data_IF_846628960228
#
_entry.id   IF_846628960228
#
_cell.length_a   1.000
_cell.length_b   1.000
_cell.length_c   1.000
_cell.angle_alpha   90.00
_cell.angle_beta   90.00
_cell.angle_gamma   90.00
#
_symmetry.space_group_name_H-M   'P 1'
#
loop_
_entity.id
_entity.type
_entity.pdbx_description
1 polymer ?
#
# COMPACT_ATOMS: atom_id res chain seq x y z
N UNK A 1 28.05 11.34 29.14
CA UNK A 1 27.24 10.59 29.61
C UNK A 1 27.01 9.34 28.94
N UNK A 2 27.43 7.97 29.14
CA UNK A 2 27.04 6.99 28.82
C UNK A 2 26.59 6.05 30.13
N UNK A 3 24.88 5.64 29.84
CA UNK A 3 24.53 5.09 30.48
C UNK A 3 23.04 4.43 30.84
N UNK A 4 22.60 5.49 29.88
CA UNK A 4 20.36 5.87 29.68
C UNK A 4 20.65 4.50 28.93
N UNK A 5 20.77 4.21 27.82
CA UNK A 5 20.24 3.48 26.78
C UNK A 5 20.12 1.78 26.83
N UNK A 6 20.43 1.40 28.25
CA UNK A 6 21.05 0.58 28.69
C UNK A 6 19.41 -0.19 29.77
N UNK A 7 18.43 1.02 29.82
CA UNK A 7 17.65 0.86 30.50
C UNK A 7 16.35 1.54 30.13
N UNK A 8 16.60 1.37 28.53
CA UNK A 8 15.07 1.82 27.90
C UNK A 8 14.07 0.84 28.43
N UNK A 9 12.48 1.32 28.54
CA UNK A 9 11.84 0.97 28.59
C UNK A 9 11.41 0.01 27.41
N UNK A 10 11.52 -1.84 27.37
CA UNK A 10 11.36 -2.05 26.29
C UNK A 10 9.96 -2.01 25.79
N UNK A 11 9.49 -1.38 24.29
CA UNK A 11 8.48 -0.82 23.90
C UNK A 11 7.73 -2.01 23.96
N UNK A 12 5.97 -1.47 24.13
CA UNK A 12 5.19 -2.57 24.39
C UNK A 12 4.65 -3.27 22.65
N UNK A 13 5.03 -4.24 22.80
CA UNK A 13 4.57 -5.24 21.27
C UNK A 13 3.42 -4.50 20.84
N UNK A 14 3.40 -3.91 19.54
CA UNK A 14 2.17 -3.37 18.84
C UNK A 14 1.25 -4.47 18.43
N UNK A 15 0.21 -4.45 19.21
CA UNK A 15 -0.51 -5.74 18.42
C UNK A 15 -0.71 -5.52 17.62
N UNK A 16 -0.48 -7.05 17.18
CA UNK A 16 -0.48 -7.21 15.66
C UNK A 16 -2.01 -6.72 14.45
N UNK A 17 -2.82 -6.93 15.63
CA UNK A 17 -4.52 -6.49 15.16
C UNK A 17 -4.47 -5.37 14.89
N UNK A 18 -3.57 -4.60 15.35
CA UNK A 18 -3.42 -2.95 15.16
C UNK A 18 -3.20 -2.98 13.50
N UNK A 19 -2.15 -3.66 13.55
CA UNK A 19 -1.59 -3.19 12.03
C UNK A 19 -1.87 -3.87 10.76
N UNK A 20 -3.02 -5.20 10.88
CA UNK A 20 -3.62 -5.75 9.78
C UNK A 20 -4.85 -4.44 9.50
N UNK A 21 -5.10 -3.91 10.37
CA UNK A 21 -6.56 -3.36 10.95
C UNK A 21 -6.31 -2.02 9.92
N UNK A 22 -5.45 -1.60 10.78
CA UNK A 22 -4.93 -0.25 9.76
C UNK A 22 -4.29 -0.03 8.30
N UNK A 23 -3.76 -1.65 7.90
CA UNK A 23 -3.51 -1.82 6.63
C UNK A 23 -4.46 -2.03 5.97
N UNK A 24 -5.68 -2.77 6.37
CA UNK A 24 -6.81 -2.88 5.88
C UNK A 24 -7.43 -1.45 5.40
N UNK A 25 -7.47 -0.36 6.65
CA UNK A 25 -8.06 0.58 6.51
C UNK A 25 -7.60 1.61 5.40
N UNK A 26 -5.92 1.33 5.21
CA UNK A 26 -5.37 2.31 4.44
C UNK A 26 -5.86 1.59 2.77
N UNK A 27 -5.90 0.40 2.70
CA UNK A 27 -6.02 -0.49 1.52
C UNK A 27 -7.69 -0.05 1.00
N UNK A 28 -8.54 0.24 1.76
CA UNK A 28 -9.92 0.18 1.29
C UNK A 28 -10.10 1.85 1.00
N UNK A 29 -9.35 2.42 2.03
CA UNK A 29 -9.99 3.82 1.38
C UNK A 29 -8.74 4.54 0.24
N UNK A 30 -8.02 3.51 -0.27
CA UNK A 30 -7.37 3.85 -1.82
C UNK A 30 -8.32 3.31 -3.27
N UNK A 31 -9.01 4.52 -3.43
CA UNK A 31 -10.10 4.59 -4.70
C UNK A 31 -9.57 3.53 -5.47
N UNK A 32 -8.38 3.39 -5.91
CA UNK A 32 -7.74 2.67 -7.05
C UNK A 32 -8.05 1.18 -6.51
N UNK A 33 -7.76 0.53 -5.42
CA UNK A 33 -7.59 -0.21 -4.99
C UNK A 33 -9.38 -1.20 -5.61
N UNK A 34 -10.37 -0.13 -4.76
CA UNK A 34 -11.64 -0.59 -5.25
C UNK A 34 -11.87 -0.45 -7.12
N UNK A 35 -11.55 0.59 -7.71
CA UNK A 35 -11.60 0.84 -9.09
C UNK A 35 -11.09 -0.33 -9.96
N UNK A 36 -9.74 -0.73 -9.14
CA UNK A 36 -9.20 -2.07 -10.15
C UNK A 36 -9.50 -3.39 -10.04
N UNK A 37 -10.42 -3.40 -8.77
CA UNK A 37 -11.04 -4.64 -8.27
C UNK A 37 -12.59 -4.82 -8.98
N UNK A 38 -13.31 -3.53 -9.03
CA UNK A 38 -14.22 -3.43 -9.76
C UNK A 38 -13.75 -3.69 -11.63
N UNK A 39 -13.03 -3.00 -12.17
CA UNK A 39 -12.64 -3.43 -13.47
C UNK A 39 -12.04 -4.68 -14.05
N UNK A 40 -10.42 -4.49 -13.73
CA UNK A 40 -9.57 -5.38 -14.42
C UNK A 40 -10.36 -6.73 -13.03
N UNK A 41 -10.05 -6.58 -12.06
CA UNK A 41 -10.23 -7.43 -11.03
C UNK A 41 -11.26 -8.56 -11.95
N UNK A 42 -12.71 -7.91 -11.57
CA UNK A 42 -13.58 -8.50 -12.09
C UNK A 42 -13.90 -9.22 -13.35
N UNK A 43 -12.97 -8.65 -14.23
CA UNK A 43 -13.00 -9.68 -15.60
C UNK A 43 -12.02 -10.35 -15.52
N UNK A 44 -10.69 -10.63 -14.83
CA UNK A 44 -10.38 -11.47 -14.78
C UNK A 44 -10.66 -13.15 -13.51
N UNK A 45 -11.58 -12.33 -12.76
CA UNK A 45 -12.43 -13.13 -11.88
C UNK A 45 -13.63 -14.10 -12.84
N UNK A 46 -14.29 -12.97 -13.67
CA UNK A 46 -15.39 -13.51 -14.84
C UNK A 46 -14.86 -14.80 -15.89
N UNK A 47 -13.39 -14.78 -16.36
CA UNK A 47 -12.63 -15.07 -17.14
C UNK A 47 -12.31 -16.38 -16.35
N UNK A 48 -11.63 -16.27 -14.82
CA UNK A 48 -11.03 -17.52 -14.35
C UNK A 48 -12.86 -17.81 -13.54
N UNK A 49 -13.47 -18.00 -13.68
CA UNK A 49 -14.85 -18.56 -13.39
C UNK A 49 -15.30 -19.40 -14.24
N UNK A 50 -14.90 -19.72 -15.43
CA UNK A 50 -15.08 -20.54 -16.35
C UNK A 50 -14.68 -21.83 -16.38
N UNK A 51 -13.06 -21.69 -15.88
CA UNK A 51 -12.60 -22.98 -15.44
C UNK A 51 -13.01 -23.51 -13.83
N UNK A 52 -14.46 -22.56 -12.94
CA UNK A 52 -14.92 -23.21 -11.94
C UNK A 52 -14.59 -22.55 -10.72
N UNK A 53 -14.89 -22.50 -9.62
CA UNK A 53 -14.34 -22.25 -8.32
C UNK A 53 -12.08 -22.52 -8.44
N UNK A 54 -12.08 -23.84 -8.61
CA UNK A 54 -10.85 -23.89 -8.81
C UNK A 54 -10.01 -22.61 -9.00
N UNK A 55 -10.45 -22.34 -10.54
CA UNK A 55 -9.90 -21.16 -11.33
C UNK A 55 -9.70 -20.24 -10.85
N UNK A 56 -10.67 -19.69 -10.22
CA UNK A 56 -10.75 -18.13 -9.52
C UNK A 56 -9.77 -18.27 -8.20
N UNK A 57 -9.63 -19.63 -7.17
CA UNK A 57 -8.87 -19.81 -6.39
C UNK A 57 -7.36 -19.85 -6.49
N UNK A 58 -6.97 -20.20 -7.54
CA UNK A 58 -5.64 -20.08 -8.64
C UNK A 58 -5.11 -18.66 -9.13
N UNK A 59 -6.47 -17.77 -9.97
CA UNK A 59 -5.76 -16.41 -9.95
C UNK A 59 -5.90 -15.58 -8.44
N UNK A 60 -6.53 -15.73 -7.92
CA UNK A 60 -6.52 -15.27 -6.36
C UNK A 60 -4.80 -15.19 -5.67
N UNK A 61 -4.90 -16.76 -5.70
CA UNK A 61 -3.58 -16.97 -5.09
C UNK A 61 -2.16 -16.03 -5.70
N UNK A 62 -2.30 -16.74 -6.91
CA UNK A 62 -1.39 -15.84 -8.09
C UNK A 62 -1.03 -15.04 -8.05
N UNK A 63 -1.91 -13.97 -8.07
CA UNK A 63 -2.05 -12.66 -7.30
C UNK A 63 -2.11 -12.09 -6.52
N UNK A 64 -1.77 -12.67 -5.15
CA UNK A 64 -1.72 -11.99 -3.82
C UNK A 64 -0.13 -12.74 -3.68
N UNK A 65 -0.01 -13.37 -4.19
CA UNK A 65 1.57 -14.56 -3.94
C UNK A 65 2.59 -13.53 -4.78
N UNK A 66 2.17 -12.85 -6.62
CA UNK A 66 3.02 -12.30 -7.28
C UNK A 66 2.79 -10.48 -6.24
N UNK A 67 1.68 -9.79 -5.78
CA UNK A 67 2.16 -9.27 -5.15
C UNK A 67 3.02 -8.81 -4.19
N UNK A 68 2.88 -10.22 -3.14
CA UNK A 68 4.02 -10.42 -1.89
C UNK A 68 5.31 -10.41 -2.25
N UNK A 69 5.46 -10.97 -3.66
CA UNK A 69 6.93 -11.23 -4.19
C UNK A 69 7.42 -10.32 -4.21
N UNK A 70 6.19 -9.19 -5.60
CA UNK A 70 7.04 -7.97 -5.73
C UNK A 70 7.21 -7.12 -4.81
N UNK A 71 6.65 -6.92 -3.76
CA UNK A 71 6.85 -5.84 -2.57
C UNK A 71 7.91 -6.44 -1.53
N UNK A 72 8.31 -7.73 -1.67
CA UNK A 72 9.32 -7.84 -0.68
C UNK A 72 10.75 -7.93 -1.50
N UNK A 73 10.71 -7.92 -2.90
CA UNK A 73 11.33 -7.86 -3.93
C UNK A 73 12.15 -6.10 -3.65
N UNK A 74 11.33 -5.60 -3.87
CA UNK A 74 11.18 -3.58 -4.05
C UNK A 74 11.71 -4.02 -2.57
N UNK A 75 11.49 -4.20 -1.47
CA UNK A 75 11.53 -4.11 0.22
C UNK A 75 12.63 -4.30 0.41
N UNK A 76 13.15 -5.26 0.00
CA UNK A 76 14.65 -6.02 0.05
C UNK A 76 15.35 -5.36 -1.23
N UNK A 77 15.32 -4.83 -1.86
CA UNK A 77 15.91 -4.07 -2.87
C UNK A 77 16.35 -2.56 -2.07
N UNK A 78 15.31 -2.01 -1.45
CA UNK A 78 15.38 -0.52 -0.73
C UNK A 78 16.09 -0.97 0.19
N UNK A 79 16.05 -2.30 1.20
CA UNK A 79 16.75 -2.23 2.16
C UNK A 79 18.19 -2.60 2.03
N UNK A 80 18.47 -2.88 1.23
CA UNK A 80 20.29 -3.14 0.54
C UNK A 80 20.54 -2.29 -0.07
N UNK A 81 19.66 -1.35 -0.35
CA UNK A 81 20.00 0.12 -1.07
C UNK A 81 19.95 0.82 0.37
N UNK A 82 19.26 1.06 1.40
CA UNK A 82 20.02 1.82 2.67
C UNK A 82 21.46 2.09 2.56
N UNK A 83 22.11 1.19 2.76
CA UNK A 83 23.51 0.89 2.84
C UNK A 83 24.41 1.91 1.77
N UNK A 84 23.62 2.48 1.43
CA UNK A 84 24.00 3.68 -0.18
C UNK A 84 23.77 4.89 -0.24
N UNK A 85 22.19 4.86 0.30
CA UNK A 85 21.27 5.93 0.76
C UNK A 85 21.29 6.64 1.89
N UNK A 86 21.78 7.57 2.12
CA UNK A 86 21.38 8.00 3.64
C UNK A 86 20.22 8.32 4.53
N UNK A 87 19.97 8.14 5.53
CA UNK A 87 18.45 7.80 6.03
C UNK A 87 17.64 9.67 5.65
N UNK A 88 18.49 10.38 5.33
CA UNK A 88 18.32 11.96 4.90
C UNK A 88 17.62 12.01 3.92
N UNK A 89 18.50 11.25 2.79
CA UNK A 89 17.64 11.25 1.11
C UNK A 89 16.61 10.47 1.54
N UNK A 90 16.13 9.24 2.08
CA UNK A 90 15.08 8.75 2.30
C UNK A 90 13.71 9.09 2.62
N UNK A 91 14.21 9.99 3.60
CA UNK A 91 13.00 10.60 4.82
C UNK A 91 12.73 11.87 3.31
N UNK A 92 13.24 12.67 2.55
CA UNK A 92 12.93 14.02 1.79
C UNK A 92 12.25 12.77 0.76
N UNK A 93 12.19 11.60 0.14
CA UNK A 93 12.01 10.86 -0.24
C UNK A 93 10.71 10.62 -0.30
N UNK A 94 10.40 10.08 1.11
CA UNK A 94 8.83 9.83 1.78
C UNK A 94 7.87 10.94 1.46
N UNK A 95 8.60 11.98 2.05
CA UNK A 95 7.95 13.49 2.39
C UNK A 95 7.20 13.68 1.08
N UNK A 96 8.38 14.07 -0.15
CA UNK A 96 7.90 14.19 -1.23
C UNK A 96 6.99 13.14 -1.93
N UNK A 97 6.45 12.14 -1.45
CA UNK A 97 5.83 11.52 -2.01
C UNK A 97 4.49 11.66 -1.62
N UNK A 98 4.34 11.80 -0.14
CA UNK A 98 3.19 12.14 1.06
C UNK A 98 2.69 13.42 0.11
N UNK A 99 3.56 14.62 0.01
CA UNK A 99 2.88 15.99 -0.86
C UNK A 99 2.53 15.56 -2.08
N UNK A 100 3.10 14.79 -2.58
CA UNK A 100 2.30 14.33 -3.70
C UNK A 100 0.88 14.40 -3.95
N UNK A 101 0.66 13.20 -3.35
CA UNK A 101 -0.55 12.71 -2.45
C UNK A 101 -1.49 13.41 -2.22
N UNK A 102 -1.14 14.38 -0.97
CA UNK A 102 -1.75 15.35 -0.75
C UNK A 102 -2.38 16.10 -1.87
N UNK A 103 -1.42 16.85 -3.12
CA UNK A 103 -1.88 17.72 -3.79
C UNK A 103 -2.76 17.14 -4.99
N UNK A 104 -2.44 15.96 -5.30
CA UNK A 104 -3.44 14.91 -6.09
C UNK A 104 -4.53 14.71 -5.64
N UNK A 105 -4.43 14.65 -4.13
CA UNK A 105 -6.18 14.41 -3.55
C UNK A 105 -6.80 15.51 -3.28
N UNK A 106 -5.93 16.76 -3.10
CA UNK A 106 -6.89 18.12 -3.24
C UNK A 106 -7.21 18.35 -4.40
N UNK A 107 -6.44 18.20 -5.69
CA UNK A 107 -6.52 18.60 -7.28
C UNK A 107 -7.78 17.54 -7.58
N UNK A 108 -8.33 16.22 -6.83
CA UNK A 108 -9.03 15.38 -7.25
C UNK A 108 -10.62 15.98 -6.69
N UNK A 109 -10.89 15.89 -5.13
CA UNK A 109 -11.86 16.94 -4.89
C UNK A 109 -12.35 18.30 -5.57
N UNK A 110 -11.11 19.02 -5.58
CA UNK A 110 -11.61 20.42 -6.21
C UNK A 110 -12.18 19.94 -7.93
N UNK A 111 -11.44 19.22 -9.09
CA UNK A 111 -12.37 18.81 -10.03
C UNK A 111 -13.41 17.58 -9.92
N UNK A 112 -13.77 16.68 -8.40
CA UNK A 112 -15.34 16.33 -8.13
C UNK A 112 -16.37 17.64 -8.28
N UNK A 113 -16.15 18.44 -7.08
CA UNK A 113 -16.78 19.89 -7.19
C UNK A 113 -16.88 20.70 -8.38
N UNK A 114 -16.06 20.86 -8.86
CA UNK A 114 -16.06 21.73 -10.37
C UNK A 114 -16.72 20.96 -11.28
N UNK A 115 -16.56 19.47 -11.58
CA UNK A 115 -17.37 18.67 -12.84
C UNK A 115 -18.45 18.58 -12.16
N UNK A 116 -19.17 18.53 -10.95
CA UNK A 116 -20.98 18.46 -10.46
C UNK A 116 -21.67 20.11 -10.63
N UNK A 117 -20.87 21.01 -10.55
CA UNK A 117 -21.59 22.17 -10.97
C UNK A 117 -21.87 22.92 -12.55
N UNK A 118 -21.14 22.02 -13.54
CA UNK A 118 -21.15 22.29 -14.39
C UNK A 118 -22.33 21.36 -15.43
N UNK A 119 -23.46 21.48 -15.02
CA UNK A 119 -24.60 21.30 -15.71
C UNK A 119 -25.93 21.44 -14.97
#
# INVERSE_FOLDING_TARGET
MPGDKDNLPALPPRPALRTITAGGLISLANPYWLLWWATIGAAFVAQAARLGAGGVAFFFSGHILSDLGWYSLVTAGVAAGRRVISQRAYRYLIVACGLFLLVLGVLFIAAGYRGQISL
#
